data_IF_538653496269
#
_entry.id   IF_538653496269
#
_cell.length_a   1.000
_cell.length_b   1.000
_cell.length_c   1.000
_cell.angle_alpha   90.00
_cell.angle_beta   90.00
_cell.angle_gamma   90.00
#
_symmetry.space_group_name_H-M   'P 1'
#
loop_
_entity.id
_entity.type
_entity.pdbx_description
1 polymer ?
#
# COMPACT_ATOMS: atom_id res chain seq x y z
N UNK A 1 17.63 -2.09 6.46
CA UNK A 1 16.80 -1.40 6.31
C UNK A 1 15.91 -1.81 7.73
N UNK A 2 16.12 -0.63 8.44
CA UNK A 2 14.86 -1.29 9.30
C UNK A 2 13.22 -0.85 9.08
N UNK A 3 12.52 -2.12 10.05
CA UNK A 3 10.78 -2.00 9.97
C UNK A 3 10.49 -1.14 10.84
N UNK A 4 10.55 -0.68 10.70
CA UNK A 4 9.38 0.91 11.31
C UNK A 4 8.51 0.93 11.80
N UNK A 5 7.48 -0.25 11.28
CA UNK A 5 6.10 -0.80 11.59
C UNK A 5 6.01 -2.09 10.55
N UNK A 6 5.44 -2.76 11.58
CA UNK A 6 4.28 -4.08 11.07
C UNK A 6 3.07 -3.75 11.51
N UNK A 7 2.27 -3.40 10.64
CA UNK A 7 0.41 -3.87 10.78
C UNK A 7 -0.09 -4.48 10.77
N UNK A 8 -0.51 -5.73 11.53
CA UNK A 8 -1.44 -6.82 11.11
C UNK A 8 -2.26 -6.84 11.95
N UNK A 9 -3.59 -6.52 12.31
CA UNK A 9 -4.34 -6.16 12.85
C UNK A 9 -5.31 -7.29 13.18
N UNK A 10 -5.48 -7.92 14.04
CA UNK A 10 -6.79 -9.25 14.29
C UNK A 10 -8.29 -8.88 14.56
N UNK A 11 -8.62 -7.71 13.96
CA UNK A 11 -10.01 -7.29 14.18
C UNK A 11 -10.06 -6.59 12.60
N UNK A 12 -11.18 -6.16 12.26
CA UNK A 12 -11.34 -5.15 11.18
C UNK A 12 -11.42 -3.98 10.95
N UNK A 13 -10.43 -3.57 10.73
CA UNK A 13 -10.41 -1.82 10.54
C UNK A 13 -9.78 -0.77 9.14
N UNK A 14 -10.59 0.04 8.78
CA UNK A 14 -10.67 0.78 7.67
C UNK A 14 -9.36 1.57 7.48
N UNK A 15 -8.58 1.59 8.61
CA UNK A 15 -7.22 2.59 8.54
C UNK A 15 -6.19 1.85 9.25
N UNK A 16 -5.27 2.70 9.08
CA UNK A 16 -3.93 1.84 9.38
C UNK A 16 -3.14 3.04 10.67
N UNK A 17 -3.01 2.99 11.79
CA UNK A 17 -2.47 3.69 12.14
C UNK A 17 -0.98 3.15 12.89
N UNK A 18 0.05 3.72 12.99
CA UNK A 18 1.16 3.68 13.71
C UNK A 18 2.27 3.73 12.97
N UNK A 19 2.72 5.36 12.91
CA UNK A 19 4.56 5.66 12.97
C UNK A 19 4.57 5.57 14.28
N UNK A 20 5.86 4.56 14.59
CA UNK A 20 6.50 5.12 15.72
C UNK A 20 7.00 6.05 16.05
N UNK A 21 6.31 7.13 17.34
CA UNK A 21 6.93 8.31 17.78
C UNK A 21 7.81 8.06 18.09
N UNK A 22 8.49 7.36 18.62
CA UNK A 22 9.78 7.35 19.22
C UNK A 22 11.02 7.56 18.03
N UNK A 23 10.47 7.20 16.86
CA UNK A 23 11.57 7.08 15.64
C UNK A 23 11.21 8.60 15.05
N UNK A 24 10.99 9.60 15.43
CA UNK A 24 10.89 11.19 15.33
C UNK A 24 11.68 11.89 15.21
N UNK A 25 12.41 12.21 13.99
CA UNK A 25 13.71 12.39 13.96
C UNK A 25 14.72 12.28 12.75
N UNK A 26 16.07 12.54 12.87
CA UNK A 26 16.87 12.48 12.04
C UNK A 26 16.65 11.03 11.52
N UNK A 27 16.36 9.73 11.84
CA UNK A 27 16.92 8.41 11.72
C UNK A 27 15.59 8.09 10.58
N UNK A 28 14.15 8.57 10.49
CA UNK A 28 13.41 8.65 9.61
C UNK A 28 13.12 9.27 8.46
N UNK A 29 13.86 9.92 7.29
CA UNK A 29 13.43 10.64 6.42
C UNK A 29 12.33 9.67 5.87
N UNK A 30 11.62 10.84 5.45
CA UNK A 30 10.38 10.51 4.84
C UNK A 30 10.26 10.19 3.67
N UNK A 31 11.45 11.12 2.45
CA UNK A 31 11.71 10.74 1.07
C UNK A 31 12.42 9.08 1.42
N UNK A 32 13.11 9.09 2.05
CA UNK A 32 13.54 7.49 2.22
C UNK A 32 12.25 6.01 2.51
N UNK A 33 10.88 6.49 3.13
CA UNK A 33 9.82 5.87 2.98
C UNK A 33 9.34 4.48 2.16
N UNK A 34 9.31 3.76 2.07
CA UNK A 34 7.86 2.63 1.63
C UNK A 34 7.58 1.96 2.13
N UNK A 35 6.29 1.84 1.45
CA UNK A 35 5.09 0.46 2.07
C UNK A 35 4.90 -0.33 1.05
N UNK A 36 4.73 -1.79 1.78
CA UNK A 36 4.21 -2.16 1.38
C UNK A 36 3.47 -3.11 1.87
N UNK A 37 1.96 -3.06 1.58
CA UNK A 37 0.90 -4.03 2.06
C UNK A 37 -0.47 -4.68 0.98
N UNK A 38 -1.32 -5.34 1.47
CA UNK A 38 -2.48 -5.76 0.71
C UNK A 38 -3.78 -6.34 1.43
N UNK A 39 -4.35 -6.29 0.26
CA UNK A 39 -5.99 -6.36 0.67
C UNK A 39 -6.28 -7.44 -0.21
N UNK A 40 -6.61 -8.29 1.03
CA UNK A 40 -7.57 -9.60 0.34
C UNK A 40 -9.06 -9.17 0.22
N UNK A 41 -9.48 -9.32 -0.94
CA UNK A 41 -10.99 -9.43 -1.48
C UNK A 41 -11.49 -10.67 -1.34
N UNK A 42 -11.09 -11.83 -1.33
CA UNK A 42 -11.89 -12.96 -0.81
C UNK A 42 -13.03 -13.20 -0.03
N UNK A 43 -14.21 -13.35 -0.63
CA UNK A 43 -15.98 -13.13 -0.10
C UNK A 43 -16.13 -11.55 -0.75
N UNK A 44 -15.48 -10.93 -1.08
CA UNK A 44 -15.89 -9.55 -1.67
C UNK A 44 -15.29 -9.42 -3.20
N UNK A 45 -15.52 -10.47 -3.75
CA UNK A 45 -15.00 -10.95 -5.58
C UNK A 45 -15.84 -9.21 -6.17
N UNK A 46 -16.77 -8.97 -6.06
CA UNK A 46 -17.13 -7.58 -6.93
C UNK A 46 -16.37 -6.43 -6.80
N UNK A 47 -16.00 -5.91 -5.45
CA UNK A 47 -15.49 -5.31 -5.03
C UNK A 47 -14.07 -5.27 -5.69
N UNK A 48 -12.50 -6.11 -5.66
CA UNK A 48 -12.07 -6.50 -6.70
C UNK A 48 -12.32 -6.41 -8.01
N UNK A 49 -12.89 -6.95 -8.73
CA UNK A 49 -13.42 -6.55 -10.26
C UNK A 49 -14.05 -5.07 -10.33
N UNK A 50 -14.52 -4.42 -9.32
CA UNK A 50 -14.63 -2.89 -9.70
C UNK A 50 -13.29 -2.15 -9.28
N UNK A 51 -12.83 -2.87 -8.68
CA UNK A 51 -11.11 -1.98 -7.77
C UNK A 51 -10.09 -1.51 -9.58
N UNK A 52 -10.21 -3.16 -10.21
CA UNK A 52 -9.32 -3.48 -11.18
C UNK A 52 -10.07 -2.25 -12.34
N UNK A 53 -11.37 -2.04 -12.51
CA UNK A 53 -12.44 -1.09 -13.67
C UNK A 53 -11.59 0.07 -13.21
N UNK A 54 -11.83 0.79 -11.94
CA UNK A 54 -11.44 1.97 -11.74
C UNK A 54 -10.21 2.61 -11.74
N UNK A 55 -8.96 1.58 -11.19
CA UNK A 55 -7.55 1.39 -11.65
C UNK A 55 -7.49 1.65 -13.25
N UNK A 56 -8.33 0.93 -14.07
CA UNK A 56 -7.89 0.62 -15.54
C UNK A 56 -8.64 2.19 -16.29
N UNK A 57 -8.99 3.25 -15.35
CA UNK A 57 -9.32 4.22 -16.05
C UNK A 57 -7.94 5.39 -16.77
N UNK A 58 -8.72 6.11 -17.63
CA UNK A 58 -7.13 7.20 -17.96
C UNK A 58 -7.14 8.03 -16.68
N UNK A 59 -5.99 8.22 -16.90
CA UNK A 59 -5.09 9.18 -15.27
C UNK A 59 -5.06 8.53 -14.28
N UNK A 60 -5.14 6.91 -14.32
CA UNK A 60 -4.49 6.41 -12.77
C UNK A 60 -3.21 5.59 -13.30
N UNK A 61 -2.83 6.03 -14.20
CA UNK A 61 -1.09 5.21 -14.50
C UNK A 61 -0.03 5.62 -13.35
N UNK A 62 0.23 6.40 -12.61
CA UNK A 62 1.06 6.90 -12.05
C UNK A 62 0.24 5.90 -10.47
N UNK A 63 -0.77 5.35 -10.39
CA UNK A 63 -1.47 4.62 -8.92
C UNK A 63 -0.84 3.69 -9.29
N UNK A 64 -1.59 2.88 -10.32
CA UNK A 64 -1.39 1.87 -11.23
C UNK A 64 0.17 1.02 -10.75
N UNK A 65 1.33 1.99 -11.11
CA UNK A 65 2.97 1.04 -10.83
C UNK A 65 3.18 1.11 -10.07
N UNK A 66 2.57 0.87 -8.21
CA UNK A 66 2.33 0.31 -7.08
C UNK A 66 1.69 -0.46 -6.75
N UNK A 67 1.07 -1.22 -7.66
CA UNK A 67 -0.03 -2.14 -7.71
C UNK A 67 0.44 -3.70 -7.97
N UNK A 68 0.36 -4.31 -7.54
CA UNK A 68 0.42 -5.85 -8.10
C UNK A 68 -1.03 -6.74 -7.81
N UNK A 69 -1.41 -6.80 -8.88
CA UNK A 69 -2.78 -7.67 -9.28
C UNK A 69 -2.24 -9.37 -8.55
N UNK A 70 -2.82 -9.77 -7.51
CA UNK A 70 -2.92 -11.62 -7.05
C UNK A 70 -4.37 -11.38 -7.84
N UNK A 71 -4.57 -12.04 -9.11
CA UNK A 71 -6.07 -12.59 -9.50
C UNK A 71 -6.15 -13.93 -8.78
N UNK A 72 -5.75 -14.82 -8.49
CA UNK A 72 -5.71 -16.07 -7.68
C UNK A 72 -5.98 -15.90 -6.40
N UNK A 73 -5.68 -15.03 -5.68
CA UNK A 73 -6.14 -15.11 -4.60
C UNK A 73 -7.11 -13.66 -4.08
N UNK A 74 -7.58 -13.13 -5.29
CA UNK A 74 -8.13 -11.93 -5.49
C UNK A 74 -7.52 -10.91 -4.04
N UNK A 75 -6.29 -10.60 -4.45
CA UNK A 75 -5.66 -9.90 -3.52
C UNK A 75 -4.78 -8.67 -4.23
N UNK A 76 -4.80 -7.34 -3.58
CA UNK A 76 -3.97 -6.18 -4.38
C UNK A 76 -3.32 -5.91 -3.27
N UNK A 77 -1.82 -6.26 -3.60
CA UNK A 77 -0.79 -5.61 -3.56
C UNK A 77 -0.50 -4.41 -3.47
N UNK A 78 0.06 -3.08 -2.57
CA UNK A 78 0.06 -2.27 -2.94
C UNK A 78 1.87 -1.82 -2.02
N UNK A 79 3.08 -1.59 -2.98
CA UNK A 79 4.26 -1.39 -3.52
C UNK A 79 4.73 0.08 -3.47
N UNK A 80 4.48 1.15 -2.30
CA UNK A 80 4.48 2.04 -2.14
C UNK A 80 5.91 2.68 -2.27
N UNK A 81 6.99 3.70 -2.78
CA UNK A 81 7.71 4.26 -2.03
C UNK A 81 7.86 5.80 -2.76
N UNK A 82 8.44 6.71 -2.15
CA UNK A 82 8.94 8.14 -2.38
C UNK A 82 10.01 8.00 -3.28
N UNK A 83 10.04 8.44 -4.31
CA UNK A 83 11.43 9.02 -5.29
C UNK A 83 11.18 10.83 -5.14
N UNK A 84 11.59 11.31 -4.96
CA UNK A 84 12.12 12.76 -5.80
C UNK A 84 12.92 12.28 -6.74
N UNK A 85 12.68 12.51 -7.71
CA UNK A 85 13.63 12.61 -8.74
C UNK A 85 15.08 12.92 -8.45
N UNK A 86 15.67 12.33 -8.23
CA UNK A 86 17.27 12.53 -8.04
C UNK A 86 18.11 13.34 -8.89
N UNK A 87 17.27 15.42 -8.83
CA UNK A 87 18.38 15.97 -9.56
C UNK A 87 20.01 16.23 -9.36
#
# INVERSE_FOLDING_TARGET
>A
MDLITAWNPDEDQWWITGFNPECKGEKADAKNQVMIGSVDFSGNENMYDNFIIEMNKVGNDEKRKYLIYDEQNKTIWICWHSMEDKK
#
